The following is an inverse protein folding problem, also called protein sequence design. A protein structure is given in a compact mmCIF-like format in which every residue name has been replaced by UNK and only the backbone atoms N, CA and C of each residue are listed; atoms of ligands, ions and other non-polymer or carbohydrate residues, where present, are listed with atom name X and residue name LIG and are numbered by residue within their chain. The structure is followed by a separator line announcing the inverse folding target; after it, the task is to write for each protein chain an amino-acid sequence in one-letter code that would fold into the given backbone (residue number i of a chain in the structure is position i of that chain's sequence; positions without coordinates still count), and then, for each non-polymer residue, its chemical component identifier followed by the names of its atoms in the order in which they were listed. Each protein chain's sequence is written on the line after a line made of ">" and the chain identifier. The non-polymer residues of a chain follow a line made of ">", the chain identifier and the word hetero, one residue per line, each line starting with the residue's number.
data_IF_290417704389
#
_entry.id   IF_290417704389
#
_cell.length_a   1.000
_cell.length_b   1.000
_cell.length_c   1.000
_cell.angle_alpha   90.00
_cell.angle_beta   90.00
_cell.angle_gamma   90.00
#
_symmetry.space_group_name_H-M   'P 1'
#
loop_
_entity.id
_entity.type
_entity.pdbx_description
1 polymer ?
#
# COMPACT_ATOMS: atom_id res chain seq x y z
N UNK A 1 8.67 12.72 25.43
CA UNK A 1 8.10 13.69 24.26
C UNK A 1 8.78 14.19 23.39
N UNK A 2 9.54 13.83 22.40
CA UNK A 2 10.62 14.16 21.32
C UNK A 2 9.91 14.08 19.36
N UNK A 3 8.82 13.25 19.50
CA UNK A 3 8.61 13.09 18.30
C UNK A 3 7.24 13.90 17.97
N UNK A 4 6.76 14.90 18.40
CA UNK A 4 5.97 15.91 17.33
C UNK A 4 6.55 16.83 16.95
N UNK A 5 7.28 17.67 17.63
CA UNK A 5 8.47 18.73 16.60
C UNK A 5 8.81 18.72 15.26
N UNK A 6 9.05 17.43 14.95
CA UNK A 6 9.55 17.33 13.79
C UNK A 6 8.49 16.97 12.34
N UNK A 7 7.54 17.20 13.10
CA UNK A 7 6.26 17.28 12.21
C UNK A 7 5.65 18.43 11.28
N UNK A 8 6.00 19.63 12.29
CA UNK A 8 5.33 21.04 12.05
C UNK A 8 6.07 22.02 11.47
N UNK A 9 7.52 21.71 11.03
CA UNK A 9 8.22 22.27 10.60
C UNK A 9 8.42 21.98 9.32
N UNK A 10 8.01 20.86 8.41
CA UNK A 10 7.76 20.70 6.94
C UNK A 10 6.35 21.01 6.35
N UNK A 11 5.61 21.37 7.07
CA UNK A 11 4.09 21.70 6.41
C UNK A 11 4.27 23.47 6.89
N UNK A 12 4.97 24.18 6.71
CA UNK A 12 5.08 25.66 6.84
C UNK A 12 6.07 26.51 5.39
N UNK A 13 6.63 25.64 4.47
CA UNK A 13 7.00 25.94 3.25
C UNK A 13 6.89 25.19 1.96
N UNK A 14 5.29 25.24 2.22
CA UNK A 14 4.51 24.73 0.71
C UNK A 14 3.57 25.28 0.21
N UNK A 15 3.36 27.02 0.89
CA UNK A 15 2.91 27.62 0.46
C UNK A 15 2.76 28.55 -0.45
N UNK A 16 3.11 28.49 -1.77
CA UNK A 16 3.08 29.27 -2.77
C UNK A 16 1.77 29.74 -3.08
N UNK A 17 1.84 30.98 -2.88
CA UNK A 17 -0.03 31.63 -3.46
C UNK A 17 0.41 31.86 -3.80
N UNK A 18 -0.92 31.58 -5.83
CA UNK A 18 -0.54 32.09 -6.77
C UNK A 18 -1.86 33.53 -6.37
N UNK A 19 -1.56 34.57 -7.34
CA UNK A 19 -2.35 35.88 -7.07
C UNK A 19 -3.63 35.77 -7.33
N UNK A 20 -4.67 34.18 -7.72
CA UNK A 20 -5.94 34.45 -8.02
C UNK A 20 -6.70 33.68 -6.86
N UNK A 21 -6.44 33.54 -5.19
CA UNK A 21 -6.94 32.79 -4.42
C UNK A 21 -7.15 31.57 -4.57
N UNK A 22 -6.80 30.59 -5.50
CA UNK A 22 -6.82 28.73 -5.06
C UNK A 22 -5.95 28.44 -4.93
N UNK A 23 -6.13 27.86 -3.92
CA UNK A 23 -4.88 26.80 -3.39
C UNK A 23 -4.24 25.72 -4.70
N UNK A 24 -3.79 25.82 -5.26
CA UNK A 24 -3.85 25.13 -6.46
C UNK A 24 -2.25 24.31 -5.83
N UNK A 25 -3.07 23.08 -5.23
CA UNK A 25 -1.69 22.29 -5.03
C UNK A 25 -0.78 21.84 -5.79
N UNK A 26 0.43 22.37 -5.51
CA UNK A 26 1.78 21.89 -6.51
C UNK A 26 2.21 20.54 -6.88
N UNK A 27 1.04 19.68 -6.28
CA UNK A 27 0.82 18.49 -7.03
C UNK A 27 -0.12 17.94 -8.25
N UNK A 28 0.51 17.22 -9.44
CA UNK A 28 -0.15 16.37 -10.29
C UNK A 28 -1.50 16.00 -9.62
N UNK A 29 -2.57 15.73 -9.83
CA UNK A 29 -3.76 15.01 -9.42
C UNK A 29 -3.83 13.79 -10.22
N UNK A 30 -3.31 12.69 -8.59
CA UNK A 30 -3.53 11.06 -9.20
C UNK A 30 -4.86 10.25 -9.43
N UNK A 31 -4.66 9.57 -10.26
CA UNK A 31 -5.09 8.53 -10.48
C UNK A 31 -5.62 7.55 -9.72
N UNK A 32 -7.18 7.21 -8.51
CA UNK A 32 -6.71 6.38 -7.99
C UNK A 32 -8.10 5.41 -7.76
N UNK A 33 -7.57 4.31 -7.65
CA UNK A 33 -8.37 3.26 -8.11
C UNK A 33 -8.94 2.61 -6.17
N UNK A 34 -10.37 2.25 -6.13
CA UNK A 34 -10.69 2.02 -4.92
C UNK A 34 -11.35 0.57 -4.91
N UNK A 35 -10.70 -0.12 -4.00
CA UNK A 35 -11.32 -1.29 -3.69
C UNK A 35 -12.07 -1.21 -2.49
N UNK A 36 -13.30 -1.85 -2.23
CA UNK A 36 -14.05 -1.76 -0.79
C UNK A 36 -15.17 -3.00 -1.40
N UNK A 37 -15.23 -3.88 -0.40
CA UNK A 37 -16.60 -4.27 -0.85
C UNK A 37 -18.32 -3.92 -0.28
N UNK A 38 -17.62 -2.78 0.40
CA UNK A 38 -19.05 -1.88 1.03
C UNK A 38 -19.26 -1.04 0.64
N UNK A 39 -20.54 -0.96 -0.72
CA UNK A 39 -20.65 0.32 -1.43
C UNK A 39 -20.67 1.69 -1.06
N UNK A 40 -21.05 2.16 0.24
CA UNK A 40 -21.18 3.02 0.73
C UNK A 40 -20.18 3.51 1.26
N UNK A 41 -18.87 2.94 2.07
CA UNK A 41 -17.71 2.55 1.98
C UNK A 41 -16.81 3.29 0.91
N UNK A 42 -16.64 2.95 -0.19
CA UNK A 42 -16.21 2.86 -1.37
C UNK A 42 -16.62 4.68 -1.80
N UNK A 43 -17.70 4.11 -1.92
CA UNK A 43 -18.51 6.18 -2.20
C UNK A 43 -17.91 7.29 -1.44
N UNK A 44 -17.96 6.92 0.05
CA UNK A 44 -17.12 7.99 0.72
C UNK A 44 -15.68 8.29 0.76
N UNK A 45 -14.97 7.52 0.68
CA UNK A 45 -13.84 7.12 -0.27
C UNK A 45 -13.36 7.68 -1.38
N UNK A 46 -14.61 7.95 -2.59
CA UNK A 46 -14.38 8.29 -3.87
C UNK A 46 -15.00 9.94 -3.31
N UNK A 47 -15.59 10.41 -2.51
CA UNK A 47 -15.65 11.96 -2.39
C UNK A 47 -14.60 12.38 -2.00
N UNK A 48 -14.01 11.55 -0.92
CA UNK A 48 -12.92 12.06 0.15
C UNK A 48 -11.40 12.08 -0.62
N UNK A 49 -11.08 11.37 -2.18
CA UNK A 49 -10.42 11.51 -2.85
C UNK A 49 -10.07 13.02 -3.92
N UNK A 50 -11.74 12.80 -4.45
CA UNK A 50 -12.60 14.03 -4.85
C UNK A 50 -11.78 15.43 -3.71
N UNK A 51 -12.65 15.48 -2.36
CA UNK A 51 -12.06 16.74 -2.17
C UNK A 51 -10.39 17.06 -1.63
N UNK A 52 -9.69 15.65 -1.90
CA UNK A 52 -8.02 16.12 -1.66
C UNK A 52 -7.83 16.11 -3.47
N UNK A 53 -8.35 16.58 -4.31
CA UNK A 53 -8.13 17.31 -5.49
C UNK A 53 -7.29 15.82 -6.39
N UNK A 54 -7.87 14.58 -6.17
CA UNK A 54 -7.42 13.76 -6.84
C UNK A 54 -8.36 13.20 -7.70
N UNK A 55 -8.03 12.47 -8.85
CA UNK A 55 -9.55 11.26 -9.66
C UNK A 55 -9.73 9.84 -9.26
N UNK A 56 -10.45 9.75 -9.20
CA UNK A 56 -10.81 8.48 -8.75
C UNK A 56 -11.59 7.66 -10.32
N UNK A 57 -10.56 6.99 -10.25
CA UNK A 57 -10.75 5.97 -12.06
C UNK A 57 -11.60 4.58 -12.22
N UNK A 58 -11.81 4.14 -11.24
CA UNK A 58 -12.65 2.70 -10.90
C UNK A 58 -12.68 2.90 -9.14
N UNK A 59 -14.11 2.01 -9.09
CA UNK A 59 -14.77 1.60 -7.64
C UNK A 59 -15.07 0.10 -7.51
N UNK A 60 -14.52 -0.65 -7.48
CA UNK A 60 -14.15 -1.89 -7.28
C UNK A 60 -14.67 -2.08 -5.86
N UNK A 61 -15.18 -3.95 -5.97
CA UNK A 61 -16.13 -4.88 -4.85
C UNK A 61 -15.13 -5.73 -4.45
N UNK A 62 -13.95 -6.14 -5.02
CA UNK A 62 -13.70 -7.18 -4.99
C UNK A 62 -12.02 -7.04 -5.03
N UNK A 63 -10.92 -8.10 -4.61
CA UNK A 63 -9.69 -8.07 -4.45
C UNK A 63 -9.32 -8.62 -6.22
N UNK A 64 -10.07 -9.49 -6.52
CA UNK A 64 -9.84 -9.97 -8.30
C UNK A 64 -10.32 -8.92 -8.98
N UNK A 65 -11.60 -7.89 -8.74
CA UNK A 65 -11.60 -6.52 -9.53
C UNK A 65 -10.45 -6.06 -9.49
N UNK A 66 -9.94 -5.49 -8.36
CA UNK A 66 -8.79 -4.96 -7.95
C UNK A 66 -7.76 -5.13 -8.74
N UNK A 67 -7.42 -6.32 -9.51
CA UNK A 67 -6.10 -6.72 -9.90
C UNK A 67 -6.09 -6.43 -11.02
N UNK A 68 -7.69 -6.79 -11.81
CA UNK A 68 -8.40 -6.31 -13.15
C UNK A 68 -8.39 -4.81 -13.80
N UNK A 69 -9.23 -4.21 -12.76
CA UNK A 69 -8.80 -2.65 -12.84
C UNK A 69 -7.42 -1.82 -12.74
N UNK A 70 -6.51 -2.46 -11.93
CA UNK A 70 -5.13 -2.12 -11.76
C UNK A 70 -4.08 -2.42 -13.06
N UNK A 71 -4.95 -3.33 -13.79
CA UNK A 71 -3.95 -4.03 -14.72
C UNK A 71 -4.64 -2.82 -16.24
N UNK A 72 -5.76 -2.52 -16.00
CA UNK A 72 -6.80 -1.70 -17.33
C UNK A 72 -6.11 -0.26 -17.06
N UNK A 73 -6.27 0.36 -15.96
CA UNK A 73 -6.05 1.88 -15.43
C UNK A 73 -4.67 2.22 -15.33
N UNK A 74 -3.83 1.23 -14.39
CA UNK A 74 -2.51 1.97 -13.87
C UNK A 74 -2.98 2.99 -13.35
N UNK A 75 -3.16 2.63 -12.37
CA UNK A 75 -3.87 3.64 -11.22
C UNK A 75 -2.13 3.94 -10.67
N UNK A 76 -1.87 5.57 -10.49
CA UNK A 76 -1.02 6.11 -9.51
C UNK A 76 -1.15 5.53 -7.99
N UNK A 77 -2.18 5.39 -7.65
CA UNK A 77 -2.70 4.73 -5.83
C UNK A 77 -3.50 3.81 -6.02
N UNK A 78 -3.22 2.61 -5.27
CA UNK A 78 -4.50 1.99 -4.97
C UNK A 78 -4.86 1.91 -3.32
N UNK A 79 -6.32 2.81 -3.19
CA UNK A 79 -6.92 2.05 -1.70
C UNK A 79 -7.61 0.69 -1.82
N UNK A 80 -7.40 0.32 -1.04
CA UNK A 80 -7.57 -0.98 -1.29
C UNK A 80 -8.03 -1.78 0.62
N UNK A 81 -9.25 -1.86 0.62
CA UNK A 81 -9.93 -2.68 1.97
C UNK A 81 -8.93 -4.16 2.12
N UNK A 82 -8.97 -4.11 3.34
CA UNK A 82 -8.08 -5.61 3.80
C UNK A 82 -8.98 -6.45 3.81
N UNK A 83 -10.33 -6.37 4.13
CA UNK A 83 -10.89 -7.54 3.78
C UNK A 83 -12.26 -8.01 2.91
N UNK A 84 -11.84 -8.03 2.04
CA UNK A 84 -12.71 -8.18 0.66
C UNK A 84 -13.64 -9.60 0.59
N UNK A 85 -14.84 -10.13 0.35
CA UNK A 85 -15.14 -11.61 -0.37
C UNK A 85 -14.14 -12.32 -1.83
N UNK A 86 -14.19 -12.99 -1.77
CA UNK A 86 -13.15 -14.08 -2.46
C UNK A 86 -11.78 -13.88 -2.50
N UNK A 87 -11.25 -12.66 -2.38
CA UNK A 87 -9.71 -12.54 -2.32
C UNK A 87 -9.88 -10.99 -1.98
N UNK A 88 -8.97 -11.33 -0.22
CA UNK A 88 -8.80 -10.25 0.62
C UNK A 88 -7.49 -9.29 0.09
N UNK A 89 -7.73 -8.31 0.53
CA UNK A 89 -6.61 -6.95 0.33
C UNK A 89 -5.58 -7.41 0.21
N UNK A 90 -5.02 -7.86 1.21
CA UNK A 90 -3.48 -8.63 1.54
C UNK A 90 -2.88 -9.12 -0.19
N UNK A 91 -3.45 -10.34 -0.42
CA UNK A 91 -3.67 -11.14 -1.19
C UNK A 91 -3.74 -10.40 -2.71
N UNK A 92 -4.52 -9.54 -3.18
CA UNK A 92 -5.04 -8.83 -3.74
C UNK A 92 -3.31 -7.88 -4.26
N UNK A 93 -3.04 -7.09 -3.17
CA UNK A 93 -1.86 -6.37 -2.79
C UNK A 93 -0.51 -6.95 -3.51
N UNK A 94 -0.58 -8.28 -2.90
CA UNK A 94 0.82 -9.17 -3.16
C UNK A 94 0.77 -9.70 -4.76
N UNK A 95 -0.47 -9.97 -5.52
CA UNK A 95 -0.10 -10.09 -6.73
C UNK A 95 -0.02 -8.85 -7.55
N UNK A 96 -0.45 -7.78 -7.35
CA UNK A 96 -0.55 -6.22 -7.95
C UNK A 96 1.41 -6.04 -7.99
N UNK A 97 1.61 -6.09 -6.55
CA UNK A 97 3.27 -5.70 -6.80
C UNK A 97 4.28 -6.90 -7.44
N UNK A 98 3.78 -8.10 -7.46
CA UNK A 98 4.42 -9.40 -7.95
C UNK A 98 4.63 -8.96 -9.81
N UNK A 99 3.35 -8.51 -10.23
CA UNK A 99 3.45 -8.09 -11.58
C UNK A 99 4.18 -6.55 -11.77
N UNK A 100 4.45 -5.53 -10.58
CA UNK A 100 4.16 -4.35 -10.44
C UNK A 100 5.15 -3.86 -9.31
N UNK A 101 6.45 -4.30 -9.24
CA UNK A 101 7.20 -3.68 -7.87
C UNK A 101 7.02 -2.45 -7.35
N UNK A 102 6.89 -1.42 -8.37
CA UNK A 102 6.68 0.54 -7.93
C UNK A 102 5.31 0.78 -8.24
N UNK A 103 3.60 -0.79 -8.01
CA UNK A 103 2.96 -0.39 -7.61
C UNK A 103 2.49 0.68 -6.26
N UNK A 104 1.66 1.46 -5.88
CA UNK A 104 1.48 2.21 -4.83
C UNK A 104 0.12 1.63 -3.95
N UNK A 105 0.13 0.51 -3.08
CA UNK A 105 -1.02 0.09 -2.19
C UNK A 105 -1.20 1.18 -0.93
N UNK A 106 -2.09 1.52 -0.73
CA UNK A 106 -2.71 1.83 0.29
C UNK A 106 -3.57 0.77 0.94
N UNK A 107 -3.91 0.10 2.43
CA UNK A 107 -4.56 -0.52 3.02
C UNK A 107 -5.76 0.16 3.85
N UNK A 108 -6.42 -0.36 3.58
CA UNK A 108 -7.60 0.24 4.61
C UNK A 108 -8.19 -0.72 5.61
N UNK A 109 -8.11 -0.89 6.93
CA UNK A 109 -8.77 -1.95 7.84
C UNK A 109 -9.06 -1.41 9.04
N UNK A 110 -9.90 -2.27 9.17
CA UNK A 110 -10.93 -2.17 10.17
C UNK A 110 -9.95 -2.73 11.78
N UNK A 111 -10.58 -2.02 12.58
CA UNK A 111 -10.04 -2.34 14.22
C UNK A 111 -9.16 -3.45 14.87
N UNK A 112 -9.35 -4.59 13.81
CA UNK A 112 -9.31 -6.08 14.28
C UNK A 112 -8.46 -6.67 13.69
N UNK A 113 -7.58 -6.14 12.92
CA UNK A 113 -6.64 -7.27 12.41
C UNK A 113 -4.94 -6.18 12.40
N UNK A 114 -4.08 -5.86 12.91
CA UNK A 114 -2.64 -6.49 13.35
C UNK A 114 -1.80 -6.37 11.90
N UNK A 115 -1.96 -5.61 10.85
CA UNK A 115 -1.50 -5.67 9.15
C UNK A 115 -0.22 -4.92 9.40
N UNK A 116 0.94 -5.38 9.48
CA UNK A 116 2.22 -4.74 9.20
C UNK A 116 2.45 -4.65 8.11
N UNK A 117 2.86 -3.37 8.23
CA UNK A 117 2.73 -2.79 6.36
C UNK A 117 3.61 -3.57 5.73
N UNK A 118 4.87 -4.06 6.46
CA UNK A 118 6.19 -5.25 5.89
C UNK A 118 5.41 -6.41 5.37
N UNK A 119 4.05 -7.13 5.84
CA UNK A 119 4.08 -8.35 5.52
C UNK A 119 3.09 -8.13 3.91
N UNK A 120 2.79 -7.08 3.73
CA UNK A 120 1.19 -7.05 2.50
C UNK A 120 2.87 -6.27 1.47
N UNK A 121 3.14 -5.45 1.85
CA UNK A 121 4.40 -4.69 0.67
C UNK A 121 3.59 -3.45 0.44
N UNK A 122 2.68 -2.89 1.08
CA UNK A 122 1.62 -1.50 0.74
C UNK A 122 2.57 -0.75 1.62
N UNK A 123 2.06 0.37 1.09
CA UNK A 123 3.21 2.24 1.20
C UNK A 123 2.70 2.57 2.84
N UNK A 124 1.36 2.38 3.14
CA UNK A 124 0.73 2.70 4.37
C UNK A 124 -0.61 1.76 4.80
N UNK A 125 -0.98 1.96 5.78
CA UNK A 125 -1.94 1.54 6.15
C UNK A 125 -3.03 1.92 6.86
N UNK A 126 -4.21 2.24 6.80
CA UNK A 126 -5.03 3.57 7.42
C UNK A 126 -6.04 2.14 7.99
N UNK A 127 -6.51 3.43 9.39
CA UNK A 127 -7.65 2.39 9.98
C UNK A 127 -8.91 3.19 9.42
N UNK A 128 -10.11 2.28 9.58
CA UNK A 128 -11.51 2.78 9.39
C UNK A 128 -11.87 2.86 10.70
N UNK A 129 -12.68 3.91 11.36
CA UNK A 129 -12.93 5.39 9.81
C UNK A 129 -12.26 6.33 9.16
N UNK A 130 -11.68 6.10 8.15
CA UNK A 130 -10.83 6.86 7.32
C UNK A 130 -11.23 8.39 7.61
N UNK A 131 -10.17 9.26 8.18
CA UNK A 131 -10.37 10.60 8.37
C UNK A 131 -9.64 10.64 7.38
N UNK A 132 -10.54 12.41 6.93
CA UNK A 132 -9.82 13.07 5.42
C UNK A 132 -8.31 13.32 5.74
N UNK A 133 -8.02 14.05 6.82
CA UNK A 133 -6.30 14.41 6.98
C UNK A 133 -5.54 13.50 6.73
N UNK A 134 -5.98 12.29 7.18
CA UNK A 134 -5.16 11.36 7.31
C UNK A 134 -5.28 10.40 5.58
N UNK A 135 -6.31 10.87 4.89
CA UNK A 135 -6.24 10.41 3.71
C UNK A 135 -5.71 10.84 2.93
N UNK A 136 -5.61 12.40 3.08
CA UNK A 136 -4.74 13.11 2.36
C UNK A 136 -3.03 13.27 2.71
N UNK A 137 -2.90 13.19 3.68
CA UNK A 137 -1.58 12.46 4.78
C UNK A 137 -0.75 11.47 3.25
N UNK A 138 -1.55 10.28 3.62
CA UNK A 138 -0.98 8.86 2.82
C UNK A 138 -1.32 9.39 1.08
N UNK A 139 -2.11 10.24 0.73
CA UNK A 139 -1.98 10.41 -0.63
C UNK A 139 -0.79 11.31 -0.95
N UNK A 140 -0.60 11.87 -0.22
CA UNK A 140 0.73 13.03 -0.52
C UNK A 140 1.71 12.74 -0.28
N UNK A 141 2.15 11.22 0.77
CA UNK A 141 3.10 10.50 0.63
C UNK A 141 3.32 9.57 -0.26
N UNK A 142 2.49 9.21 -0.59
CA UNK A 142 2.38 8.20 -2.14
C UNK A 142 3.48 8.69 -3.48
N UNK A 143 3.26 10.34 -3.61
CA UNK A 143 3.87 11.17 -4.78
C UNK A 143 5.35 10.90 -4.55
N UNK A 144 5.88 10.57 -3.24
CA UNK A 144 7.10 10.75 -3.30
C UNK A 144 8.10 9.45 -3.29
N UNK A 145 8.64 9.40 -4.19
CA UNK A 145 9.98 8.73 -4.74
C UNK A 145 9.80 7.52 -4.19
N UNK A 146 9.54 6.28 -3.95
CA UNK A 146 9.90 5.17 -2.77
C UNK A 146 11.50 5.63 -2.76
N UNK A 147 12.14 5.38 -1.54
CA UNK A 147 13.12 5.12 -1.56
C UNK A 147 13.82 3.53 -1.47
N UNK A 148 14.17 3.11 -2.70
CA UNK A 148 14.54 1.67 -2.89
C UNK A 148 14.99 0.58 -1.21
N UNK A 149 13.69 0.02 -0.96
CA UNK A 149 14.30 -1.25 0.07
C UNK A 149 14.87 -1.85 -0.33
N UNK A 150 16.31 -1.51 0.14
CA UNK A 150 17.10 -2.67 -0.33
C UNK A 150 16.99 -4.46 -0.18
N UNK A 151 16.58 -4.90 -0.86
CA UNK A 151 16.28 -6.56 -0.41
C UNK A 151 17.01 -6.73 0.79
N UNK A 152 16.39 -7.17 1.64
CA UNK A 152 16.44 -8.07 2.55
C UNK A 152 17.57 -8.95 2.54
N UNK A 153 18.69 -9.18 2.73
CA UNK A 153 19.70 -9.80 2.37
C UNK A 153 19.34 -11.07 2.51
N UNK A 154 19.20 -12.29 1.66
CA UNK A 154 19.35 -13.35 1.49
C UNK A 154 20.22 -14.29 2.18
N UNK A 155 19.26 -14.61 3.32
CA UNK A 155 20.90 -15.83 4.57
C UNK A 155 20.59 -16.70 3.70
N UNK A 156 21.20 -16.86 2.83
CA UNK A 156 21.76 -18.26 2.41
C UNK A 156 22.03 -19.38 3.25
N UNK A 157 21.61 -20.21 4.52
CA UNK A 157 22.02 -20.62 5.42
C UNK A 157 23.17 -21.67 4.22
N UNK A 158 24.30 -21.16 4.58
CA UNK A 158 25.12 -22.64 3.75
C UNK A 158 25.53 -23.77 4.80
N UNK A 159 24.28 -24.29 5.17
CA UNK A 159 24.71 -25.74 6.02
C UNK A 159 25.51 -26.51 5.04
N UNK A 160 26.82 -27.28 5.40
CA UNK A 160 26.95 -28.57 4.22
C UNK A 160 26.65 -29.35 4.51
N UNK A 161 25.92 -30.60 3.76
CA UNK A 161 25.55 -31.18 3.94
C UNK A 161 26.25 -32.40 4.79
N UNK A 162 26.25 -32.79 5.87
CA UNK A 162 27.33 -33.76 6.41
C UNK A 162 27.26 -35.00 5.42
N UNK A 163 28.11 -35.67 4.65
CA UNK A 163 28.35 -36.46 4.41
C UNK A 163 27.93 -37.81 5.34
N UNK A 164 26.89 -38.66 5.09
CA UNK A 164 26.69 -39.91 5.76
C UNK A 164 27.45 -40.62 4.86
N UNK A 165 28.26 -41.13 6.65
CA UNK A 165 29.31 -42.37 6.07
C UNK A 165 28.40 -43.63 6.00
N UNK A 166 28.83 -44.14 4.96
CA UNK A 166 28.11 -45.52 4.62
C UNK A 166 29.29 -46.74 5.22
N UNK A 167 28.15 -47.05 6.81
CA UNK A 167 28.80 -48.59 7.56
C UNK A 167 27.72 -49.39 6.93
N UNK A 168 29.05 -49.77 6.00
CA UNK A 168 28.42 -51.64 5.41
C UNK A 168 28.65 -52.41 6.47
N UNK A 169 27.12 -53.33 6.46
CA UNK A 169 27.30 -54.73 7.92
C UNK A 169 28.36 -56.23 7.16
N UNK A 170 28.99 -55.86 8.20
CA UNK A 170 29.89 -56.68 8.69
C UNK A 170 28.98 -58.08 8.43
N UNK A 171 29.17 -59.43 7.79
CA UNK A 171 28.66 -59.93 7.48
C UNK A 171 29.38 -61.21 8.82
N UNK A 172 29.11 -62.07 9.65
CA UNK A 172 30.02 -62.94 10.14
C UNK A 172 28.98 -64.18 10.60
N UNK A 173 29.63 -65.23 10.03
CA UNK A 173 29.22 -67.34 9.55
C UNK A 173 28.29 -67.20 10.72
#
# INVERSE_FOLDING_TARGET
>A
MKGLQFFEHKFQNSLLFSAAGTKTSPWKAMRVLIADDQKSVGTSLAEMVGLCHHQVVEVVATGMEAIQAYDRHRPDVVLMDYRMPKLNGITACRYILAKDPNARVILISGWSAPVEPESSGAIAILSKPVALPMLDAALTAAVEPRKKKEPAPVIVDATPLRAVDSAEPEATA
#
